data_IF_896759270263
#
_entry.id   IF_896759270263
#
_cell.length_a   1.000
_cell.length_b   1.000
_cell.length_c   1.000
_cell.angle_alpha   90.00
_cell.angle_beta   90.00
_cell.angle_gamma   90.00
#
_symmetry.space_group_name_H-M   'P 1'
#
loop_
_entity.id
_entity.type
_entity.pdbx_description
1 polymer ?
#
# COMPACT_ATOMS: atom_id res chain seq x y z
N UNK A 1 -45.63 12.84 53.16
CA UNK A 1 -43.85 13.00 52.88
C UNK A 1 -43.68 11.89 51.47
N UNK A 2 -42.96 12.78 50.45
CA UNK A 2 -43.08 11.95 49.33
C UNK A 2 -41.51 12.64 49.43
N UNK A 3 -40.80 11.27 48.66
CA UNK A 3 -39.14 11.67 48.73
C UNK A 3 -38.88 11.12 46.82
N UNK A 4 -38.03 12.41 46.62
CA UNK A 4 -37.76 12.68 45.12
C UNK A 4 -36.67 11.77 44.80
N UNK A 5 -36.02 10.23 44.46
CA UNK A 5 -35.37 9.95 43.92
C UNK A 5 -34.82 10.64 42.67
N UNK A 6 -33.94 11.35 42.77
CA UNK A 6 -32.33 11.72 41.81
C UNK A 6 -31.88 10.68 41.25
N UNK A 7 -32.54 9.65 39.82
CA UNK A 7 -31.73 8.99 39.18
C UNK A 7 -30.47 9.68 38.67
N UNK A 8 -29.08 9.03 39.18
CA UNK A 8 -28.18 9.90 38.60
C UNK A 8 -28.01 8.68 37.39
N UNK A 9 -27.87 9.31 35.88
CA UNK A 9 -27.45 8.96 34.82
C UNK A 9 -26.41 8.47 34.28
N UNK A 10 -25.19 7.83 34.90
CA UNK A 10 -23.96 7.49 34.07
C UNK A 10 -24.08 7.19 33.43
N UNK A 11 -23.34 8.27 32.21
CA UNK A 11 -22.98 8.49 30.51
C UNK A 11 -21.69 7.72 30.42
N UNK A 12 -22.03 6.16 30.49
CA UNK A 12 -20.26 5.69 30.41
C UNK A 12 -20.25 6.21 28.72
N UNK A 13 -19.23 6.79 28.49
CA UNK A 13 -17.96 7.45 27.89
C UNK A 13 -17.29 6.28 27.45
N UNK A 14 -17.04 5.26 26.37
CA UNK A 14 -16.61 4.53 25.73
C UNK A 14 -15.05 5.39 25.26
N UNK A 15 -14.47 4.82 26.33
CA UNK A 15 -13.33 5.18 25.66
C UNK A 15 -12.15 4.52 24.45
N UNK A 16 -13.07 4.88 23.58
CA UNK A 16 -12.12 4.85 22.22
C UNK A 16 -10.70 4.68 22.60
N UNK A 17 -10.21 3.41 22.72
CA UNK A 17 -8.82 3.48 22.61
C UNK A 17 -7.91 4.08 21.40
N UNK A 18 -7.76 5.49 21.57
CA UNK A 18 -6.66 6.42 20.41
C UNK A 18 -5.61 4.88 20.26
N UNK A 19 -6.06 4.52 19.28
CA UNK A 19 -4.77 3.31 18.51
C UNK A 19 -4.06 4.59 17.87
N UNK A 20 -2.82 4.35 18.19
CA UNK A 20 -1.52 4.65 17.89
C UNK A 20 -1.34 5.27 16.48
N UNK A 21 -0.34 5.84 15.62
CA UNK A 21 -0.39 6.46 14.82
C UNK A 21 0.02 5.11 13.71
N UNK A 22 -0.65 5.23 12.44
CA UNK A 22 0.03 4.02 11.38
C UNK A 22 1.39 4.50 10.82
N UNK A 23 2.33 3.38 11.17
CA UNK A 23 3.91 3.44 10.51
C UNK A 23 4.28 2.83 9.55
N UNK A 24 4.62 3.31 8.40
CA UNK A 24 4.47 2.80 7.20
C UNK A 24 6.36 2.93 6.76
N UNK A 25 6.80 1.56 6.50
CA UNK A 25 7.99 1.87 6.07
C UNK A 25 8.28 0.86 4.79
N UNK A 26 9.03 1.55 4.14
CA UNK A 26 9.52 1.19 2.56
C UNK A 26 10.58 -0.13 2.70
N UNK A 27 10.41 -1.24 2.29
CA UNK A 27 11.27 -2.00 2.08
C UNK A 27 12.03 -1.95 0.86
N UNK A 28 11.59 -1.86 -0.26
CA UNK A 28 12.66 -1.56 -1.34
C UNK A 28 11.11 -2.22 -2.47
N UNK A 29 11.37 -1.47 -3.80
CA UNK A 29 10.13 -1.80 -5.12
C UNK A 29 8.54 -1.73 -4.84
N UNK A 30 8.01 -3.01 -4.39
CA UNK A 30 6.52 -2.96 -3.67
C UNK A 30 6.16 -3.40 -2.72
N UNK A 31 7.42 -3.86 -1.79
CA UNK A 31 7.20 -4.44 -0.66
C UNK A 31 7.20 -3.29 0.51
N UNK A 32 6.74 -3.18 1.61
CA UNK A 32 6.24 -2.39 2.65
C UNK A 32 5.34 -3.22 4.02
N UNK A 33 6.37 -2.60 4.99
CA UNK A 33 5.60 -3.52 6.43
C UNK A 33 4.66 -1.76 7.09
N UNK A 34 3.53 -2.45 7.35
CA UNK A 34 2.66 -1.08 7.84
C UNK A 34 2.55 -1.85 9.54
N UNK A 35 2.91 -0.98 10.36
CA UNK A 35 3.02 -1.24 11.98
C UNK A 35 1.57 0.14 12.52
N UNK A 36 0.99 -0.71 13.21
CA UNK A 36 0.03 0.02 13.93
C UNK A 36 -1.27 -1.14 14.49
N UNK A 37 -2.16 -0.21 15.46
CA UNK A 37 -2.90 -1.03 16.27
C UNK A 37 -2.62 -2.74 16.52
N UNK A 38 -1.23 -2.80 17.20
CA UNK A 38 -0.60 -4.29 17.45
C UNK A 38 -0.81 -4.93 16.43
N UNK A 39 -0.57 -4.69 15.06
CA UNK A 39 -0.66 -5.51 14.14
C UNK A 39 0.58 -4.87 13.06
N UNK A 40 1.35 -6.38 12.89
CA UNK A 40 2.27 -5.71 11.67
C UNK A 40 1.66 -6.48 10.43
N UNK A 41 1.42 -5.65 9.08
CA UNK A 41 0.68 -6.01 8.10
C UNK A 41 2.24 -6.02 6.76
N UNK A 42 2.80 -7.07 6.24
CA UNK A 42 3.90 -6.78 5.16
C UNK A 42 2.98 -6.96 3.61
N UNK A 43 3.14 -6.18 3.09
CA UNK A 43 2.96 -5.98 1.90
C UNK A 43 4.25 -6.67 0.67
N UNK A 44 4.05 -7.62 -0.13
CA UNK A 44 4.59 -7.84 -1.47
C UNK A 44 6.50 -7.93 -0.75
N UNK A 45 6.87 -9.06 0.27
CA UNK A 45 8.21 -9.50 0.27
C UNK A 45 8.13 -10.28 -1.23
N UNK A 46 9.81 -9.71 -1.59
CA UNK A 46 10.38 -10.28 -3.18
C UNK A 46 11.84 -10.88 -2.75
N UNK A 47 11.81 -11.87 -3.53
CA UNK A 47 13.64 -11.99 -4.00
C UNK A 47 14.39 -11.08 -4.62
N UNK A 48 15.26 -10.88 -4.61
CA UNK A 48 16.56 -10.30 -5.37
C UNK A 48 16.68 -10.34 -6.23
N UNK A 49 15.99 -10.17 -7.75
CA UNK A 49 16.08 -10.24 -9.14
C UNK A 49 15.89 -9.34 -10.00
N UNK A 50 16.25 -9.52 -10.82
CA UNK A 50 15.50 -7.95 -11.81
C UNK A 50 15.93 -6.57 -11.55
N UNK A 51 14.85 -5.85 -11.25
CA UNK A 51 14.70 -4.88 -11.11
C UNK A 51 15.33 -4.66 -9.37
N UNK A 52 15.03 -6.02 -8.94
CA UNK A 52 14.80 -5.91 -7.50
C UNK A 52 16.50 -6.40 -6.57
N UNK A 53 17.11 -6.54 -7.84
CA UNK A 53 18.69 -7.61 -7.83
C UNK A 53 19.58 -6.63 -6.60
N UNK A 54 19.95 -5.04 -6.34
CA UNK A 54 20.36 -4.51 -5.42
C UNK A 54 20.02 -4.55 -4.04
N UNK A 55 18.30 -4.27 -3.61
CA UNK A 55 17.81 -4.41 -2.63
C UNK A 55 18.03 -5.78 -1.73
N UNK A 56 18.58 -5.76 -0.26
CA UNK A 56 17.99 -6.51 1.02
C UNK A 56 16.74 -7.18 1.02
N UNK A 57 16.35 -8.20 1.13
CA UNK A 57 15.71 -9.34 0.88
C UNK A 57 14.95 -8.80 2.19
N UNK A 58 13.40 -8.52 1.89
CA UNK A 58 12.56 -7.93 3.43
C UNK A 58 12.81 -9.04 4.48
N UNK A 59 13.39 -8.61 5.70
CA UNK A 59 13.73 -9.95 6.61
C UNK A 59 13.19 -9.04 8.15
N UNK A 60 11.64 -8.46 8.22
CA UNK A 60 11.18 -8.23 8.86
C UNK A 60 10.08 -9.14 9.33
N UNK A 61 9.63 -8.85 10.96
CA UNK A 61 8.47 -9.95 11.03
C UNK A 61 7.20 -9.41 10.92
N UNK A 62 6.27 -10.28 10.42
CA UNK A 62 4.84 -9.97 10.01
C UNK A 62 3.87 -10.99 10.68
N UNK A 63 2.73 -10.47 11.03
CA UNK A 63 1.93 -10.89 11.33
C UNK A 63 0.87 -11.37 10.45
N UNK A 64 0.21 -10.44 9.23
CA UNK A 64 -0.01 -11.33 7.85
C UNK A 64 1.04 -10.59 7.13
N UNK A 65 0.98 -11.40 6.07
CA UNK A 65 1.30 -11.23 4.91
C UNK A 65 0.35 -11.01 3.96
N UNK A 66 0.69 -10.05 2.88
CA UNK A 66 -0.35 -9.84 1.63
C UNK A 66 0.10 -9.68 0.31
N UNK A 67 0.51 -10.39 -0.61
CA UNK A 67 0.44 -10.69 -1.97
C UNK A 67 0.08 -10.37 -2.62
N UNK A 68 0.16 -9.40 -3.87
CA UNK A 68 -0.66 -8.77 -4.74
C UNK A 68 -0.36 -9.57 -6.19
N UNK A 69 0.92 -10.75 -6.51
CA UNK A 69 1.13 -11.16 -7.02
C UNK A 69 2.14 -12.59 -6.50
N UNK A 70 1.81 -13.56 -7.60
CA UNK A 70 3.56 -14.64 -7.19
C UNK A 70 4.37 -14.64 -7.75
N UNK A 71 4.67 -13.76 -8.17
CA UNK A 71 5.67 -12.90 -8.63
C UNK A 71 7.02 -12.75 -8.15
N UNK A 72 8.24 -13.19 -8.05
CA UNK A 72 9.48 -13.38 -7.31
C UNK A 72 9.95 -11.64 -6.85
N UNK A 73 9.26 -11.16 -7.42
CA UNK A 73 9.83 -9.99 -7.25
C UNK A 73 8.99 -8.73 -6.30
N UNK A 74 7.64 -9.88 -6.89
CA UNK A 74 6.21 -9.04 -5.62
C UNK A 74 5.97 -9.99 -4.74
N UNK A 75 6.12 -11.10 -4.36
CA UNK A 75 5.29 -12.16 -4.07
C UNK A 75 6.25 -13.54 -3.65
N UNK A 76 7.67 -13.00 -3.21
CA UNK A 76 8.13 -13.87 -3.10
C UNK A 76 7.78 -14.67 -1.41
N UNK A 77 7.58 -15.44 -1.02
CA UNK A 77 7.29 -16.16 0.54
C UNK A 77 8.28 -17.16 1.05
N UNK A 78 9.29 -16.76 1.31
CA UNK A 78 10.32 -17.11 1.47
C UNK A 78 10.23 -17.76 3.20
N UNK A 79 10.97 -19.36 4.01
CA UNK A 79 10.93 -19.76 4.74
C UNK A 79 10.70 -18.75 6.35
N UNK A 80 10.98 -17.40 5.97
CA UNK A 80 10.29 -16.35 7.66
C UNK A 80 8.92 -16.57 7.82
N UNK A 81 8.12 -16.42 6.55
CA UNK A 81 7.13 -16.18 6.71
C UNK A 81 6.32 -17.35 7.07
N UNK A 82 6.63 -18.97 6.91
CA UNK A 82 5.91 -19.94 7.21
C UNK A 82 5.08 -19.78 8.15
N UNK A 83 5.14 -19.20 9.33
CA UNK A 83 4.63 -19.01 10.69
C UNK A 83 3.45 -17.99 10.61
N UNK A 84 3.08 -16.74 9.29
CA UNK A 84 2.45 -15.73 9.25
C UNK A 84 1.39 -16.67 8.45
N UNK A 85 0.13 -15.40 8.99
CA UNK A 85 -0.81 -15.63 8.12
C UNK A 85 -1.09 -15.13 6.39
N UNK A 86 -1.13 -16.00 5.53
CA UNK A 86 -0.72 -15.12 4.26
C UNK A 86 -1.82 -15.31 3.40
N UNK A 87 -2.17 -14.23 2.93
CA UNK A 87 -3.11 -13.84 1.40
C UNK A 87 -2.87 -13.42 0.39
N UNK A 88 -3.57 -14.04 -0.77
CA UNK A 88 -2.74 -13.71 -2.17
C UNK A 88 -4.33 -14.13 -3.24
N UNK A 89 -5.06 -13.80 -2.76
CA UNK A 89 -5.86 -14.27 -3.60
C UNK A 89 -7.30 -12.77 -3.43
N UNK A 90 -7.94 -12.34 -4.56
CA UNK A 90 -8.66 -11.64 -4.80
C UNK A 90 -9.87 -11.96 -3.30
N UNK A 91 -10.68 -11.26 -2.62
CA UNK A 91 -11.57 -11.20 -1.92
C UNK A 91 -11.87 -10.57 -0.63
N UNK A 92 -12.94 -11.06 0.39
CA UNK A 92 -13.40 -10.19 1.75
C UNK A 92 -12.88 -11.08 2.53
N UNK A 93 -12.15 -10.59 3.67
CA UNK A 93 -11.26 -11.51 4.19
C UNK A 93 -11.73 -10.28 6.35
N UNK A 94 -11.69 -11.20 7.02
CA UNK A 94 -11.22 -10.69 8.76
C UNK A 94 -10.19 -11.23 8.92
N UNK A 95 -9.06 -10.52 9.67
CA UNK A 95 -7.94 -10.61 10.42
C UNK A 95 -8.09 -9.87 11.48
N UNK A 96 -7.89 -10.79 12.48
CA UNK A 96 -7.57 -10.13 13.64
C UNK A 96 -8.52 -8.81 13.99
N UNK A 97 -9.89 -8.60 13.71
CA UNK A 97 -10.82 -8.03 13.30
C UNK A 97 -10.81 -6.77 12.40
N UNK A 98 -9.65 -6.69 11.52
CA UNK A 98 -9.57 -5.88 10.73
C UNK A 98 -10.20 -6.44 9.03
N UNK A 99 -10.74 -5.88 9.06
CA UNK A 99 -11.40 -6.22 7.44
C UNK A 99 -10.31 -5.70 6.44
N UNK A 100 -10.16 -6.76 5.40
CA UNK A 100 -9.01 -6.51 4.30
C UNK A 100 -9.68 -7.35 3.10
N UNK A 101 -9.85 -6.01 2.16
CA UNK A 101 -10.30 -6.38 0.75
C UNK A 101 -9.35 -6.39 -0.50
N UNK A 102 -9.33 -7.78 -0.68
CA UNK A 102 -8.50 -8.11 -1.91
C UNK A 102 -9.48 -7.66 -3.76
N UNK A 103 -8.80 -6.71 -4.25
CA UNK A 103 -9.49 -6.29 -5.49
C UNK A 103 -8.68 -6.78 -6.44
N UNK A 104 -9.30 -7.41 -7.71
CA UNK A 104 -8.77 -8.73 -8.40
C UNK A 104 -8.52 -7.57 -9.72
N UNK A 105 -7.34 -7.36 -9.98
CA UNK A 105 -6.98 -6.27 -11.61
C UNK A 105 -5.93 -7.07 -12.29
N UNK A 106 -5.80 -6.94 -13.75
CA UNK A 106 -5.19 -7.76 -14.43
C UNK A 106 -3.78 -6.92 -14.43
N UNK A 107 -3.08 -7.72 -14.21
CA UNK A 107 -1.55 -7.67 -14.01
C UNK A 107 -0.29 -7.40 -15.16
N UNK A 108 -1.43 -6.83 -16.21
CA UNK A 108 -1.13 -6.57 -17.45
C UNK A 108 -1.96 -5.79 -18.57
N UNK A 109 -1.80 -4.79 -19.85
CA UNK A 109 -2.45 -4.39 -20.36
C UNK A 109 -3.06 -5.37 -21.56
N UNK A 110 -2.94 -6.54 -21.22
CA UNK A 110 -3.84 -7.82 -22.15
C UNK A 110 -4.40 -8.28 -21.33
N UNK A 111 -4.69 -8.17 -20.19
CA UNK A 111 -6.03 -8.38 -19.50
C UNK A 111 -5.41 -9.74 -18.44
N UNK A 112 -4.48 -9.79 -17.74
CA UNK A 112 -3.90 -10.76 -17.57
C UNK A 112 -2.89 -11.78 -18.11
N UNK A 113 -3.19 -12.12 -19.62
CA UNK A 113 -2.84 -12.99 -20.26
C UNK A 113 -0.85 -13.42 -19.92
N UNK A 114 -0.42 -12.45 -19.74
CA UNK A 114 1.17 -12.55 -19.26
C UNK A 114 2.05 -12.88 -17.75
N UNK A 115 0.96 -12.13 -17.24
CA UNK A 115 1.54 -11.54 -15.88
C UNK A 115 0.61 -12.34 -14.96
N UNK A 116 -0.58 -13.23 -15.15
CA UNK A 116 -2.13 -13.65 -14.30
C UNK A 116 -2.36 -11.84 -13.59
N UNK A 117 -3.24 -12.10 -12.33
CA UNK A 117 -4.11 -11.26 -11.67
C UNK A 117 -2.37 -10.50 -10.35
N UNK A 118 -3.06 -9.58 -10.78
CA UNK A 118 -2.57 -8.68 -9.64
C UNK A 118 -3.58 -8.52 -8.15
N UNK A 119 -3.35 -8.70 -7.41
CA UNK A 119 -4.14 -8.25 -6.16
C UNK A 119 -4.49 -6.62 -5.34
N UNK A 120 -4.74 -5.84 -6.09
CA UNK A 120 -4.87 -4.82 -5.34
C UNK A 120 -5.73 -4.58 -3.68
N UNK A 121 -4.86 -4.37 -2.22
CA UNK A 121 -5.36 -4.96 -0.95
C UNK A 121 -5.61 -3.25 -0.70
N UNK A 122 -6.74 -3.60 0.33
CA UNK A 122 -7.78 -2.29 0.91
C UNK A 122 -8.15 -2.67 2.29
N UNK A 123 -7.61 -2.09 3.11
CA UNK A 123 -8.00 -2.05 4.49
C UNK A 123 -7.81 -0.71 5.14
N UNK A 124 -8.01 -0.73 6.70
CA UNK A 124 -8.13 0.11 7.30
C UNK A 124 -6.97 -0.32 8.77
N UNK A 125 -6.09 0.35 8.70
CA UNK A 125 -5.03 0.16 10.25
C UNK A 125 -4.83 1.99 10.55
N UNK A 126 -5.14 1.52 12.06
CA UNK A 126 -5.06 2.71 13.24
C UNK A 126 -5.55 3.99 12.84
N UNK A 127 -6.89 3.52 12.15
CA UNK A 127 -8.19 4.34 11.83
C UNK A 127 -7.40 5.17 9.87
N UNK A 128 -6.58 4.60 9.98
CA UNK A 128 -6.09 5.19 8.52
C UNK A 128 -6.45 4.17 7.17
N UNK A 129 -6.96 4.52 5.82
CA UNK A 129 -7.73 3.83 5.25
C UNK A 129 -6.42 4.10 3.61
N UNK A 130 -6.24 2.68 4.14
CA UNK A 130 -4.91 1.83 3.11
C UNK A 130 -4.91 1.57 1.97
N UNK A 131 -4.57 1.41 0.77
CA UNK A 131 -4.67 0.76 -0.58
C UNK A 131 -3.50 0.76 -1.29
N UNK A 132 -2.86 -0.37 -1.45
CA UNK A 132 -1.89 -1.03 -2.07
C UNK A 132 -2.06 -1.59 -3.51
N UNK A 133 -1.94 -1.08 -4.80
CA UNK A 133 -2.13 -1.05 -6.09
C UNK A 133 -0.77 -2.44 -6.34
N UNK A 134 0.38 -2.93 -5.92
CA UNK A 134 0.74 -4.01 -5.95
C UNK A 134 1.55 -3.71 -7.88
N UNK A 135 1.30 -4.49 -8.40
CA UNK A 135 1.81 -4.18 -9.67
C UNK A 135 0.89 -4.26 -11.08
N UNK A 136 -0.56 -3.38 -10.52
CA UNK A 136 -1.33 -2.80 -11.86
C UNK A 136 -0.56 -2.49 -12.65
N UNK A 137 -0.76 -2.39 -13.67
CA UNK A 137 -0.62 -1.64 -14.84
C UNK A 137 -2.22 -2.00 -16.08
N UNK A 138 -3.07 -2.20 -15.50
CA UNK A 138 -4.55 -1.86 -16.33
C UNK A 138 -4.98 -0.76 -15.72
N UNK A 139 -6.02 -0.13 -16.84
CA UNK A 139 -6.57 1.47 -15.97
C UNK A 139 -7.65 0.74 -15.20
N UNK A 140 -7.61 1.27 -14.16
CA UNK A 140 -9.02 1.57 -13.01
C UNK A 140 -10.14 1.50 -13.89
N UNK A 141 -11.03 0.43 -13.47
CA UNK A 141 -12.84 0.50 -14.22
C UNK A 141 -13.26 1.24 -13.11
N UNK A 142 -14.47 1.62 -13.46
CA UNK A 142 -15.67 2.15 -12.50
C UNK A 142 -16.06 1.27 -11.32
N UNK A 143 -15.98 -0.42 -11.98
CA UNK A 143 -16.20 -1.37 -10.30
C UNK A 143 -14.60 -1.30 -9.69
N UNK A 144 -14.37 -1.44 -10.00
CA UNK A 144 -12.24 -1.30 -9.19
C UNK A 144 -12.93 -0.17 -8.46
N UNK A 145 -12.82 1.43 -8.96
CA UNK A 145 -13.16 2.23 -7.76
C UNK A 145 -14.29 2.43 -6.64
N UNK A 146 -15.38 1.44 -7.23
CA UNK A 146 -15.75 1.36 -6.08
C UNK A 146 -15.77 0.62 -5.09
N UNK A 147 -15.36 -0.39 -5.46
CA UNK A 147 -13.91 -1.39 -4.41
C UNK A 147 -13.43 -0.67 -3.70
N UNK A 148 -12.22 -0.21 -4.19
CA UNK A 148 -11.56 0.55 -3.44
C UNK A 148 -11.72 1.83 -2.57
N UNK A 149 -12.60 2.52 -3.35
CA UNK A 149 -13.11 4.27 -2.71
C UNK A 149 -11.86 4.82 -2.72
N UNK A 150 -12.12 6.16 -1.93
CA UNK A 150 -11.35 6.45 -1.34
C UNK A 150 -10.33 6.76 -0.68
N UNK A 151 -8.85 6.25 -0.86
CA UNK A 151 -7.69 5.96 0.15
C UNK A 151 -7.50 7.10 0.71
N UNK A 152 -6.98 7.16 2.33
CA UNK A 152 -6.16 8.33 2.92
C UNK A 152 -4.58 8.12 2.04
N UNK A 153 -4.32 6.71 2.30
CA UNK A 153 -2.66 6.70 2.05
C UNK A 153 -2.98 5.43 0.58
N UNK A 154 -2.27 5.99 -0.36
CA UNK A 154 -2.17 5.01 -1.91
C UNK A 154 -0.87 5.04 -1.96
N UNK A 155 -0.35 3.48 -2.37
CA UNK A 155 0.33 2.95 -2.61
C UNK A 155 0.67 2.70 -4.39
N UNK A 156 0.83 3.50 -5.34
CA UNK A 156 0.74 3.06 -6.79
C UNK A 156 2.31 2.74 -7.19
N UNK A 157 1.87 1.35 -8.38
CA UNK A 157 3.65 1.50 -9.01
C UNK A 157 3.60 3.02 -10.17
N UNK A 158 4.79 3.20 -10.09
CA UNK A 158 4.71 4.34 -11.60
C UNK A 158 5.94 4.40 -12.45
N UNK A 159 7.05 2.85 -12.47
CA UNK A 159 8.10 2.83 -13.30
C UNK A 159 7.70 2.38 -14.54
N UNK A 160 6.40 1.88 -15.18
CA UNK A 160 6.10 1.55 -16.18
C UNK A 160 6.25 0.23 -16.58
N UNK A 161 7.15 -0.45 -17.73
CA UNK A 161 7.33 -1.47 -17.99
C UNK A 161 5.86 -2.10 -18.54
N UNK A 162 6.28 -3.60 -18.42
CA UNK A 162 5.15 -4.54 -18.98
C UNK A 162 4.39 -4.96 -17.84
N UNK A 163 4.24 -4.74 -16.38
CA UNK A 163 3.42 -5.18 -15.45
C UNK A 163 3.18 -3.85 -14.10
N UNK A 164 3.49 -2.72 -14.94
CA UNK A 164 3.56 -1.61 -13.92
C UNK A 164 2.42 -0.13 -14.46
N UNK A 165 1.52 0.40 -14.56
CA UNK A 165 1.21 1.47 -14.80
C UNK A 165 2.42 2.39 -15.16
N UNK A 166 1.89 3.09 -16.32
CA UNK A 166 3.45 4.09 -17.06
C UNK A 166 3.12 5.28 -15.87
N UNK A 167 4.38 6.50 -15.79
CA UNK A 167 3.98 7.54 -15.14
C UNK A 167 2.97 8.41 -15.45
N UNK A 168 1.86 8.56 -16.75
CA UNK A 168 0.82 8.98 -16.97
C UNK A 168 -0.20 8.40 -16.30
N UNK A 169 -0.06 6.79 -16.70
CA UNK A 169 -1.48 6.22 -16.31
C UNK A 169 -1.66 6.27 -14.62
N UNK A 170 -0.81 6.19 -14.16
CA UNK A 170 -0.22 6.28 -12.59
C UNK A 170 -1.10 7.60 -12.42
N UNK A 171 -0.48 9.08 -12.79
CA UNK A 171 -1.53 10.13 -12.94
C UNK A 171 -2.79 10.23 -13.12
N UNK A 172 -2.94 9.62 -13.66
CA UNK A 172 -4.77 9.29 -14.41
C UNK A 172 -5.43 8.64 -12.94
N UNK A 173 -5.00 7.73 -12.28
CA UNK A 173 -5.35 6.97 -11.86
C UNK A 173 -5.57 7.44 -10.39
N UNK A 174 -3.97 8.11 -9.69
CA UNK A 174 -3.92 9.02 -8.48
C UNK A 174 -5.54 10.24 -8.84
N UNK A 175 -5.72 10.89 -9.78
CA UNK A 175 -6.85 11.77 -9.44
C UNK A 175 -7.74 11.21 -9.83
N UNK A 176 -8.15 9.98 -10.40
CA UNK A 176 -9.41 9.34 -10.00
C UNK A 176 -9.80 8.79 -8.99
N UNK A 177 -8.75 8.40 -7.88
CA UNK A 177 -8.99 7.70 -6.79
C UNK A 177 -8.95 9.05 -5.81
N UNK A 178 -8.17 10.13 -5.90
CA UNK A 178 -8.07 11.26 -5.12
C UNK A 178 -7.76 11.00 -3.81
N UNK A 179 -6.74 10.09 -3.58
CA UNK A 179 -6.27 9.95 -2.27
C UNK A 179 -5.65 11.14 -1.39
N UNK A 180 -4.96 11.50 -0.08
CA UNK A 180 -4.68 12.28 1.08
C UNK A 180 -3.19 12.38 0.73
N UNK A 181 -2.59 10.96 1.20
CA UNK A 181 -0.88 10.68 0.74
C UNK A 181 -1.10 9.31 -0.47
N UNK A 182 -0.16 9.75 -1.21
CA UNK A 182 0.32 9.00 -2.85
C UNK A 182 1.89 8.76 -2.56
N UNK A 183 2.30 7.19 -2.13
CA UNK A 183 3.66 7.04 -2.37
C UNK A 183 3.79 6.23 -3.33
N UNK A 184 4.78 6.45 -4.30
CA UNK A 184 5.20 5.69 -5.17
C UNK A 184 6.29 4.96 -5.32
N UNK A 185 5.50 3.54 -6.25
CA UNK A 185 6.16 1.92 -5.71
C UNK A 185 6.73 1.52 -7.19
N UNK A 186 7.23 0.50 -7.35
CA UNK A 186 7.84 0.00 -8.38
C UNK A 186 8.26 0.63 -9.64
N UNK A 187 9.10 1.36 -9.05
CA UNK A 187 10.51 2.25 -10.06
C UNK A 187 11.78 1.96 -9.72
N UNK A 188 12.59 2.11 -10.98
CA UNK A 188 13.56 1.90 -11.41
C UNK A 188 14.63 2.74 -10.17
N UNK A 189 15.19 2.52 -9.36
CA UNK A 189 16.56 3.01 -8.23
C UNK A 189 17.74 2.30 -8.43
N UNK A 190 18.76 3.02 -7.72
CA UNK A 190 20.23 2.41 -7.89
C UNK A 190 20.45 0.61 -7.68
N UNK A 191 19.19 -0.28 -7.07
CA UNK A 191 19.15 -1.14 -6.74
C UNK A 191 19.45 -2.35 -7.85
N UNK A 192 19.10 -1.53 -9.76
CA UNK A 192 18.82 -2.36 -10.50
C UNK A 192 20.04 -1.77 -11.65
N UNK A 193 20.56 -2.09 -12.28
CA UNK A 193 20.99 -1.82 -13.66
C UNK A 193 20.13 -1.35 -14.64
N UNK A 194 20.01 -0.24 -15.48
CA UNK A 194 19.28 0.14 -16.42
C UNK A 194 19.45 -0.23 -17.66
N UNK A 195 20.35 -1.03 -18.06
CA UNK A 195 20.52 -2.16 -19.07
C UNK A 195 19.51 -3.83 -18.89
N UNK A 196 18.86 -4.00 -17.54
CA UNK A 196 18.88 -5.28 -17.28
C UNK A 196 17.48 -4.76 -16.48
N UNK A 197 16.68 -4.01 -16.06
CA UNK A 197 15.95 -3.86 -15.65
C UNK A 197 14.60 -2.51 -16.52
N UNK A 198 13.66 -3.35 -17.18
CA UNK A 198 12.69 -2.46 -17.76
C UNK A 198 11.76 -1.29 -17.67
N UNK A 199 11.65 -0.61 -16.04
CA UNK A 199 11.00 0.07 -15.63
C UNK A 199 11.41 1.45 -15.80
N UNK A 200 11.23 2.66 -15.66
CA UNK A 200 11.78 4.10 -15.46
C UNK A 200 11.94 4.69 -14.26
N UNK A 201 12.37 5.65 -13.45
CA UNK A 201 12.79 6.57 -12.32
C UNK A 201 11.79 6.96 -11.94
N UNK A 202 11.68 7.18 -10.52
CA UNK A 202 10.17 8.12 -10.06
C UNK A 202 10.07 9.92 -10.50
N UNK A 203 10.81 10.12 -11.14
CA UNK A 203 11.42 11.61 -11.54
C UNK A 203 10.26 11.81 -12.64
N UNK A 204 10.25 10.83 -13.54
CA UNK A 204 9.29 11.24 -14.77
C UNK A 204 7.32 11.45 -14.04
N UNK A 205 7.03 10.47 -13.12
CA UNK A 205 5.88 10.77 -12.55
C UNK A 205 5.78 12.07 -11.64
N UNK A 206 6.62 12.45 -10.92
CA UNK A 206 7.07 13.40 -10.04
C UNK A 206 6.78 14.83 -10.57
N UNK A 207 7.52 14.81 -11.90
CA UNK A 207 7.52 16.42 -12.37
C UNK A 207 6.06 16.06 -12.94
N UNK A 208 5.23 15.27 -13.84
CA UNK A 208 3.90 14.83 -14.24
C UNK A 208 2.89 15.79 -13.20
N UNK A 209 3.16 15.46 -11.78
CA UNK A 209 2.61 15.73 -10.57
C UNK A 209 2.93 17.38 -10.16
N UNK A 210 3.23 17.88 -10.96
CA UNK A 210 3.75 19.42 -10.54
C UNK A 210 2.61 20.28 -10.06
N UNK A 211 2.91 20.87 -8.98
CA UNK A 211 2.27 22.02 -8.11
C UNK A 211 1.46 21.18 -6.84
N UNK A 212 1.72 19.48 -7.13
CA UNK A 212 1.50 18.54 -5.55
C UNK A 212 2.54 18.65 -5.13
N UNK A 213 2.54 18.96 -3.27
CA UNK A 213 3.54 19.08 -2.18
C UNK A 213 3.98 17.78 -2.62
N UNK A 214 5.66 17.42 -2.67
CA UNK A 214 6.26 16.35 -2.62
C UNK A 214 7.65 16.57 -1.27
N UNK A 215 7.62 15.69 -1.00
CA UNK A 215 8.61 14.84 0.23
C UNK A 215 9.20 14.04 -0.16
N UNK A 216 10.55 14.09 -0.16
CA UNK A 216 11.33 12.88 -0.32
C UNK A 216 12.55 12.84 0.73
N UNK A 217 13.07 11.32 1.65
CA UNK A 217 13.67 11.25 2.47
C UNK A 217 13.67 10.17 2.92
N UNK A 218 13.00 9.78 4.59
CA UNK A 218 13.29 8.67 5.07
C UNK A 218 12.56 7.35 4.48
N UNK A 219 12.75 6.55 5.10
CA UNK A 219 12.41 4.80 4.20
C UNK A 219 11.55 4.81 5.22
N UNK A 220 10.54 5.27 6.07
CA UNK A 220 9.15 5.92 7.41
C UNK A 220 8.76 6.63 7.40
N UNK A 221 7.31 6.55 7.25
CA UNK A 221 6.54 7.65 7.16
C UNK A 221 5.69 7.29 8.09
N UNK A 222 5.18 8.11 9.43
CA UNK A 222 4.20 8.43 9.97
C UNK A 222 2.96 8.60 9.75
N UNK A 223 1.51 8.16 10.20
CA UNK A 223 0.39 8.78 9.59
C UNK A 223 -0.65 8.31 10.68
N UNK A 224 -0.99 9.86 11.16
CA UNK A 224 -2.12 9.82 12.14
C UNK A 224 -3.39 9.76 11.65
N UNK A 225 -4.16 9.32 12.40
CA UNK A 225 -5.84 9.93 11.41
C UNK A 225 -6.59 10.57 12.18
N UNK A 226 -6.06 11.89 12.95
CA UNK A 226 -6.67 12.55 13.21
C UNK A 226 -5.72 14.09 12.33
N UNK A 227 -4.26 13.68 12.06
CA UNK A 227 -3.64 14.63 10.99
C UNK A 227 -3.20 14.34 9.54
N UNK A 228 -4.32 13.90 9.47
CA UNK A 228 -4.65 13.22 7.21
C UNK A 228 -4.88 14.84 7.04
N UNK A 229 -4.79 15.49 6.14
CA UNK A 229 -4.94 16.89 5.43
C UNK A 229 -5.23 15.90 4.36
N UNK A 230 -6.70 17.69 3.84
CA UNK A 230 -7.85 17.07 3.23
C UNK A 230 -6.78 16.90 1.20
N UNK A 231 -5.80 17.93 1.69
CA UNK A 231 -4.77 18.20 0.41
C UNK A 231 -3.98 17.41 0.20
N UNK A 232 -3.77 16.86 -1.19
CA UNK A 232 -3.41 15.66 -1.20
C UNK A 232 -1.47 16.27 -1.44
N UNK A 233 -0.66 15.34 -0.69
CA UNK A 233 0.89 15.51 -1.25
C UNK A 233 1.70 14.13 -1.43
N UNK A 234 2.43 14.26 -2.09
CA UNK A 234 3.71 12.82 -2.23
C UNK A 234 4.54 12.64 -1.28
N UNK A 235 4.71 11.35 -1.30
CA UNK A 235 5.50 10.56 -0.15
C UNK A 235 6.41 9.70 -0.78
N UNK A 236 7.99 10.04 -1.57
CA UNK A 236 8.95 9.33 -1.75
C UNK A 236 9.78 8.83 -0.89
N UNK A 237 9.31 7.75 -0.62
CA UNK A 237 10.24 7.25 0.65
C UNK A 237 11.46 6.54 0.22
N UNK A 238 12.73 6.75 0.98
CA UNK A 238 14.18 5.79 0.28
C UNK A 238 13.88 4.21 0.45
N UNK A 239 14.47 3.98 0.62
CA UNK A 239 15.04 2.28 0.56
C UNK A 239 16.71 2.03 1.03
N UNK A 240 16.73 0.97 2.10
CA UNK A 240 18.26 0.64 2.33
C UNK A 240 18.38 -0.48 0.88
N UNK A 241 19.83 -0.24 0.75
CA UNK A 241 20.35 -1.09 -0.03
C UNK A 241 21.29 -2.13 0.61
#
# INVERSE_FOLDING_TARGET
AGTLGLGLVSKSQSLQAQSGPLTITALGHTSFLFTGSGQRVLVNPFKAIGCTAGYAEPSVGADLVLLSSRLFDEGFLGDRYASSQVIDEPGDYTVNNQSIRGVSMPHDRIGGRRFGTNVAWVWNQAGVNVVHLGGAAAPISIEDKILIGRPDVLLIPVGGGPKAYTPEEAVETVRSLNPKIVIPTHYRTQAADADTCDIVGVDEFVTLMAGTPITQGDNTLTVGASNLSESMRIEVLSYAF
#
